data_IF_250251321037
#
_entry.id   IF_250251321037
#
_cell.length_a   1.000
_cell.length_b   1.000
_cell.length_c   1.000
_cell.angle_alpha   90.00
_cell.angle_beta   90.00
_cell.angle_gamma   90.00
#
_symmetry.space_group_name_H-M   'P 1'
#
loop_
_entity.id
_entity.type
_entity.pdbx_description
1 polymer ?
#
# COMPACT_ATOMS: atom_id res chain seq x y z
N UNK A 1 17.19 39.60 19.95
CA UNK A 1 16.00 39.04 19.01
C UNK A 1 15.76 37.98 18.15
N UNK A 2 15.48 36.71 18.80
CA UNK A 2 16.16 35.47 18.61
C UNK A 2 14.42 35.24 17.33
N UNK A 3 14.66 34.95 16.26
CA UNK A 3 14.61 34.86 15.05
C UNK A 3 14.30 33.34 14.89
N UNK A 4 12.90 33.02 15.46
CA UNK A 4 12.18 31.87 15.45
C UNK A 4 12.18 31.58 14.23
N UNK A 5 13.23 30.75 13.26
CA UNK A 5 13.01 29.90 12.09
C UNK A 5 11.42 28.78 12.12
N UNK A 6 10.18 29.53 11.48
CA UNK A 6 8.92 28.54 11.10
C UNK A 6 9.75 27.35 10.08
N UNK A 7 9.32 26.37 11.46
CA UNK A 7 9.80 25.02 10.94
C UNK A 7 8.63 25.26 9.71
N UNK A 8 9.51 24.75 8.34
CA UNK A 8 8.86 24.65 6.78
C UNK A 8 7.98 22.86 7.16
N UNK A 9 7.04 23.26 7.01
CA UNK A 9 6.38 22.15 6.76
C UNK A 9 7.18 21.23 5.66
N UNK A 10 7.51 20.26 6.13
CA UNK A 10 7.42 19.55 5.06
C UNK A 10 6.79 19.01 3.71
N UNK A 11 6.63 19.18 3.07
CA UNK A 11 6.01 19.42 1.72
C UNK A 11 5.11 17.96 1.49
N UNK A 12 4.19 17.82 0.48
CA UNK A 12 3.91 16.72 0.22
C UNK A 12 4.55 15.34 -0.73
N UNK A 13 5.76 14.96 0.36
CA UNK A 13 6.63 14.18 -0.08
C UNK A 13 6.16 12.53 0.64
N UNK A 14 5.30 12.10 0.46
CA UNK A 14 5.22 11.03 0.58
C UNK A 14 5.63 9.40 -0.25
N UNK A 15 6.61 8.59 -0.27
CA UNK A 15 6.57 7.66 -1.08
C UNK A 15 5.47 7.10 -1.34
N UNK A 16 5.20 7.19 -2.65
CA UNK A 16 4.27 6.28 -3.73
C UNK A 16 3.85 4.95 -3.05
N UNK A 17 2.69 4.87 -3.05
CA UNK A 17 2.33 3.67 -3.01
C UNK A 17 2.76 2.45 -4.28
N UNK A 18 2.05 3.31 -5.17
CA UNK A 18 2.44 2.72 -6.75
C UNK A 18 3.30 3.69 -7.37
N UNK A 19 3.99 2.43 -8.18
CA UNK A 19 4.55 3.33 -9.23
C UNK A 19 4.32 2.49 -10.90
N UNK A 20 4.13 2.49 -11.80
CA UNK A 20 3.54 2.86 -12.71
C UNK A 20 4.74 2.84 -14.28
N UNK A 21 4.90 1.52 -14.53
CA UNK A 21 6.16 1.94 -15.89
C UNK A 21 4.50 1.61 -17.10
N UNK A 22 4.83 2.55 -18.30
CA UNK A 22 4.30 2.62 -19.42
C UNK A 22 4.46 1.68 -20.13
N UNK A 23 4.02 1.28 -21.27
CA UNK A 23 4.97 0.82 -22.58
C UNK A 23 4.59 1.91 -23.37
N UNK A 24 3.64 2.93 -23.27
CA UNK A 24 3.30 3.71 -24.28
C UNK A 24 3.41 5.06 -23.79
N UNK A 25 2.71 6.10 -24.36
CA UNK A 25 2.52 7.29 -24.00
C UNK A 25 1.98 7.36 -22.61
N UNK A 26 2.46 8.40 -21.94
CA UNK A 26 1.53 8.84 -20.52
C UNK A 26 -0.13 9.16 -21.03
N UNK A 27 -0.97 8.58 -19.71
CA UNK A 27 -2.22 9.14 -20.70
C UNK A 27 -2.32 10.25 -20.33
N UNK A 28 -3.30 10.77 -21.38
CA UNK A 28 -3.89 11.84 -20.65
C UNK A 28 -5.03 12.03 -19.79
N UNK A 29 -5.12 12.88 -19.04
CA UNK A 29 -5.66 13.15 -17.33
C UNK A 29 -7.42 13.11 -18.11
N UNK A 30 -7.72 13.41 -19.51
CA UNK A 30 -9.50 13.06 -19.72
C UNK A 30 -9.73 11.49 -19.83
N UNK A 31 -8.85 10.89 -20.32
CA UNK A 31 -8.96 9.27 -20.59
C UNK A 31 -8.74 8.42 -18.82
N UNK A 32 -8.28 8.98 -18.00
CA UNK A 32 -8.02 8.20 -16.89
C UNK A 32 -9.55 8.66 -16.23
N UNK A 33 -10.26 9.83 -16.03
CA UNK A 33 -11.21 10.41 -15.86
C UNK A 33 -12.22 9.57 -16.32
N UNK A 34 -12.16 9.46 -17.94
CA UNK A 34 -13.35 9.04 -18.45
C UNK A 34 -13.48 7.52 -18.46
N UNK A 35 -11.98 6.66 -18.42
CA UNK A 35 -12.08 5.60 -17.99
C UNK A 35 -12.87 5.53 -16.23
N UNK A 36 -12.59 6.14 -15.69
CA UNK A 36 -12.36 5.77 -14.21
C UNK A 36 -14.11 5.92 -13.62
N UNK A 37 -14.83 7.34 -14.63
CA UNK A 37 -16.05 7.29 -14.19
C UNK A 37 -17.21 6.10 -14.96
N UNK A 38 -16.58 5.12 -16.08
CA UNK A 38 -16.84 4.58 -16.94
C UNK A 38 -17.11 3.19 -16.11
N UNK A 39 -16.32 2.87 -15.26
CA UNK A 39 -15.88 1.53 -14.23
C UNK A 39 -16.15 1.70 -13.06
N UNK A 40 -16.33 2.61 -11.84
CA UNK A 40 -16.64 2.74 -10.86
C UNK A 40 -17.65 3.98 -10.59
N UNK A 41 -18.53 4.52 -11.85
CA UNK A 41 -19.59 5.77 -11.79
C UNK A 41 -18.93 6.92 -11.46
N UNK A 42 -18.95 7.71 -12.23
CA UNK A 42 -18.81 8.66 -11.61
C UNK A 42 -19.31 9.97 -10.97
N UNK A 43 -18.83 11.00 -10.54
CA UNK A 43 -18.04 11.82 -11.44
C UNK A 43 -16.50 11.86 -10.19
N UNK A 44 -15.44 11.41 -11.07
CA UNK A 44 -13.93 11.66 -10.37
C UNK A 44 -13.68 13.29 -10.84
N UNK A 45 -12.93 14.02 -9.69
CA UNK A 45 -12.59 15.43 -10.17
C UNK A 45 -10.81 15.13 -10.11
N UNK A 46 -10.01 16.01 -10.56
CA UNK A 46 -8.64 16.68 -10.37
C UNK A 46 -8.39 17.34 -10.12
N UNK A 47 -7.56 17.92 -8.67
CA UNK A 47 -7.20 19.60 -9.02
C UNK A 47 -5.90 19.33 -8.85
N UNK A 48 -4.69 19.87 -9.30
CA UNK A 48 -3.51 20.30 -9.28
C UNK A 48 -3.42 20.95 -8.16
N UNK A 49 -2.24 20.14 -7.58
CA UNK A 49 -1.63 21.03 -6.34
C UNK A 49 -0.05 21.39 -6.84
N UNK A 50 -0.18 23.04 -7.17
CA UNK A 50 0.79 23.79 -7.25
C UNK A 50 1.27 24.06 -5.90
N UNK A 51 2.73 23.50 -5.62
CA UNK A 51 3.78 24.00 -4.86
C UNK A 51 4.57 24.71 -5.42
N UNK A 52 5.06 25.86 -4.53
CA UNK A 52 5.87 26.81 -5.36
C UNK A 52 7.46 25.99 -5.70
N UNK A 53 7.45 24.86 -5.39
CA UNK A 53 8.70 24.02 -5.88
C UNK A 53 8.68 23.10 -6.92
N UNK A 54 6.66 23.27 -7.62
CA UNK A 54 6.86 22.61 -8.79
C UNK A 54 7.42 23.02 -10.06
N UNK A 55 7.61 24.36 -10.30
CA UNK A 55 8.26 25.45 -11.28
C UNK A 55 8.99 24.82 -11.90
N UNK A 56 9.84 24.03 -11.04
CA UNK A 56 10.90 23.61 -11.83
C UNK A 56 10.96 22.24 -12.67
N UNK A 57 10.00 21.16 -12.31
CA UNK A 57 9.89 19.93 -12.65
C UNK A 57 9.14 19.56 -13.91
N UNK A 58 10.05 19.14 -14.67
CA UNK A 58 9.48 18.62 -16.23
C UNK A 58 9.00 17.33 -16.00
N UNK A 59 7.56 17.49 -15.47
CA UNK A 59 6.80 16.07 -14.76
C UNK A 59 5.46 16.76 -15.12
N UNK A 60 4.67 15.75 -15.25
CA UNK A 60 2.88 16.40 -14.84
C UNK A 60 2.68 16.50 -13.00
N UNK A 61 2.11 18.03 -13.31
CA UNK A 61 1.96 18.20 -11.51
C UNK A 61 1.48 17.07 -10.62
N UNK A 62 1.51 16.86 -9.60
CA UNK A 62 0.52 16.47 -8.74
C UNK A 62 -0.22 16.77 -8.64
N UNK A 63 -1.51 15.68 -8.87
CA UNK A 63 -3.21 15.84 -9.02
C UNK A 63 -3.58 15.22 -7.47
N UNK A 64 -4.94 15.81 -6.43
CA UNK A 64 -5.32 15.20 -6.21
C UNK A 64 -6.44 14.96 -6.72
N UNK A 65 -6.93 13.32 -7.05
CA UNK A 65 -8.20 12.91 -7.12
C UNK A 65 -8.93 12.74 -6.67
N UNK A 66 -10.22 13.48 -6.18
CA UNK A 66 -11.59 12.64 -5.76
C UNK A 66 -12.52 12.17 -6.37
N UNK A 67 -13.44 11.25 -5.63
CA UNK A 67 -14.32 10.64 -5.40
C UNK A 67 -15.16 11.25 -4.14
N UNK A 68 -16.51 11.24 -4.38
CA UNK A 68 -17.46 11.30 -3.54
C UNK A 68 -16.48 12.12 -2.29
N UNK A 69 -16.42 11.61 -0.62
CA UNK A 69 -15.81 11.81 0.29
C UNK A 69 -13.76 11.30 0.20
N UNK A 70 -13.95 10.50 -1.01
CA UNK A 70 -12.51 9.50 -0.98
C UNK A 70 -11.54 10.42 -1.91
N UNK A 71 -10.38 10.21 -1.41
CA UNK A 71 -8.89 11.28 -1.89
C UNK A 71 -7.74 10.35 -1.75
N UNK A 72 -7.38 10.79 -3.41
CA UNK A 72 -5.58 9.53 -3.71
C UNK A 72 -5.19 11.01 -4.26
N UNK A 73 -3.98 11.03 -4.80
CA UNK A 73 -3.06 11.44 -5.05
C UNK A 73 -2.33 11.02 -6.38
N UNK A 74 -2.07 11.77 -7.49
CA UNK A 74 -1.44 10.93 -8.44
C UNK A 74 -0.49 11.68 -9.40
N UNK A 75 0.70 11.33 -10.04
CA UNK A 75 1.33 12.00 -11.16
C UNK A 75 1.08 11.16 -12.00
N UNK A 76 0.64 11.34 -13.39
CA UNK A 76 0.26 10.57 -14.54
C UNK A 76 1.61 10.44 -15.36
N UNK A 77 2.54 11.81 -14.91
CA UNK A 77 3.83 11.22 -15.41
C UNK A 77 5.05 12.09 -15.01
N UNK A 78 5.74 11.40 -14.65
CA UNK A 78 7.19 11.54 -13.64
C UNK A 78 8.28 11.97 -14.69
N UNK A 79 9.06 12.79 -14.18
CA UNK A 79 10.19 13.72 -15.07
C UNK A 79 10.92 12.19 -15.25
N UNK A 80 11.51 12.32 -16.15
CA UNK A 80 12.43 11.41 -16.93
C UNK A 80 13.69 11.20 -16.10
N UNK A 81 14.30 11.72 -15.17
CA UNK A 81 14.95 11.48 -14.37
C UNK A 81 14.75 10.39 -13.06
N UNK A 82 13.47 10.84 -12.90
CA UNK A 82 12.39 9.81 -11.70
C UNK A 82 12.15 8.64 -12.64
N UNK A 83 11.57 8.96 -13.70
CA UNK A 83 11.33 7.69 -14.67
C UNK A 83 12.80 6.64 -14.91
N UNK A 84 13.86 6.58 -14.89
CA UNK A 84 14.98 6.66 -15.33
C UNK A 84 15.70 6.01 -13.67
N UNK A 85 15.26 6.89 -12.88
CA UNK A 85 15.76 6.07 -11.42
C UNK A 85 14.99 4.99 -11.06
N UNK A 86 13.76 4.80 -11.24
CA UNK A 86 12.73 3.51 -11.14
C UNK A 86 13.22 2.33 -11.93
N UNK A 87 13.84 2.55 -13.17
CA UNK A 87 13.85 1.79 -14.24
C UNK A 87 15.32 1.46 -13.97
N UNK A 88 16.12 1.96 -13.33
CA UNK A 88 17.42 1.05 -13.01
C UNK A 88 17.07 0.50 -11.63
N UNK A 89 16.02 0.87 -10.88
CA UNK A 89 15.85 0.19 -9.62
C UNK A 89 15.26 -1.11 -9.69
N UNK A 90 14.16 -1.07 -10.30
CA UNK A 90 12.99 -2.11 -10.72
C UNK A 90 13.02 -3.41 -11.68
N UNK A 91 14.52 -2.74 -12.41
CA UNK A 91 15.03 -3.37 -13.91
C UNK A 91 14.57 -3.68 -14.88
N UNK A 92 13.25 -2.49 -14.94
CA UNK A 92 12.02 -2.49 -16.08
C UNK A 92 12.29 -2.44 -17.64
N UNK A 93 11.86 -2.40 -18.35
CA UNK A 93 12.26 -1.91 -20.03
C UNK A 93 11.22 -0.60 -19.79
N UNK A 94 10.36 0.11 -19.25
CA UNK A 94 9.63 1.04 -18.99
C UNK A 94 10.75 2.58 -19.37
N UNK A 95 10.42 3.02 -20.55
CA UNK A 95 10.74 4.52 -20.19
C UNK A 95 9.80 5.50 -19.77
N UNK A 96 8.86 5.74 -19.68
CA UNK A 96 8.47 6.69 -18.85
C UNK A 96 7.22 5.89 -17.60
N UNK A 97 7.23 6.72 -16.64
CA UNK A 97 6.57 6.60 -15.83
C UNK A 97 5.54 7.31 -14.99
N UNK A 98 4.22 6.68 -14.31
CA UNK A 98 3.42 7.25 -13.46
C UNK A 98 3.78 6.99 -11.80
N UNK A 99 3.03 7.63 -11.47
CA UNK A 99 2.83 7.44 -9.60
C UNK A 99 1.36 7.83 -8.79
N UNK A 100 1.22 6.98 -7.95
CA UNK A 100 0.08 6.84 -7.21
C UNK A 100 0.77 7.13 -5.39
N UNK A 101 0.00 8.27 -5.00
CA UNK A 101 0.25 8.05 -3.40
C UNK A 101 -1.19 7.99 -2.88
N UNK A 102 -1.15 7.68 -1.24
CA UNK A 102 -1.94 8.04 -0.38
C UNK A 102 -2.46 9.53 0.08
N UNK A 103 -3.28 9.88 0.20
CA UNK A 103 -3.34 10.95 1.34
C UNK A 103 -3.18 10.54 2.80
N UNK A 104 -2.94 12.31 3.17
CA UNK A 104 -2.86 11.89 4.88
C UNK A 104 -4.41 11.51 5.02
N UNK A 105 -5.04 10.28 5.77
CA UNK A 105 -5.57 10.01 6.59
C UNK A 105 -5.68 9.57 8.02
N UNK A 106 -6.61 9.69 8.59
CA UNK A 106 -7.49 8.55 10.00
C UNK A 106 -7.12 7.70 9.57
N UNK A 107 -6.97 6.50 10.46
CA UNK A 107 -7.05 5.31 10.40
C UNK A 107 -7.93 4.80 9.98
N UNK A 108 -9.38 5.49 10.19
CA UNK A 108 -11.08 4.84 9.72
C UNK A 108 -11.09 5.33 8.06
N UNK A 109 -10.64 5.87 7.74
CA UNK A 109 -10.40 6.57 6.16
C UNK A 109 -9.30 6.13 5.08
N UNK A 110 -8.62 5.14 5.80
CA UNK A 110 -7.14 4.46 5.40
C UNK A 110 -7.58 3.95 4.53
N UNK A 111 -8.69 2.85 4.64
CA UNK A 111 -8.86 1.87 3.60
C UNK A 111 -9.67 2.50 1.91
N UNK A 112 -10.26 3.69 2.39
CA UNK A 112 -10.84 4.07 1.44
C UNK A 112 -9.84 5.01 0.47
N UNK A 113 -8.82 5.64 1.22
CA UNK A 113 -7.60 6.35 0.66
C UNK A 113 -6.53 5.06 -0.63
N UNK A 114 -6.76 3.98 0.09
CA UNK A 114 -5.76 2.74 -0.28
C UNK A 114 -6.74 2.49 -1.33
N UNK A 115 -7.78 2.47 -1.68
CA UNK A 115 -8.90 1.50 -2.32
C UNK A 115 -8.71 2.60 -3.87
N UNK A 116 -8.92 3.91 -3.41
CA UNK A 116 -9.01 4.90 -4.71
C UNK A 116 -7.77 5.29 -5.30
N UNK A 117 -6.70 4.93 -4.91
CA UNK A 117 -5.10 4.75 -4.90
C UNK A 117 -5.31 3.70 -5.99
N UNK A 118 -5.61 2.56 -5.56
CA UNK A 118 -5.23 0.92 -5.96
C UNK A 118 -6.30 1.16 -7.44
N UNK A 119 -7.06 1.96 -7.51
CA UNK A 119 -8.10 2.04 -8.53
C UNK A 119 -7.37 3.22 -9.41
N UNK A 120 -6.71 3.94 -9.12
CA UNK A 120 -5.98 4.99 -10.28
C UNK A 120 -5.10 4.54 -10.44
N UNK A 121 -4.12 3.51 -9.70
CA UNK A 121 -2.98 3.12 -10.48
C UNK A 121 -3.61 1.69 -11.27
N UNK A 122 -4.46 1.29 -11.54
CA UNK A 122 -5.40 0.20 -11.79
C UNK A 122 -5.69 0.49 -13.56
N UNK A 123 -6.39 1.92 -13.24
CA UNK A 123 -6.47 2.56 -14.56
C UNK A 123 -5.31 3.02 -15.41
N UNK A 124 -4.34 3.52 -14.93
CA UNK A 124 -2.77 3.86 -15.36
C UNK A 124 -2.26 2.81 -15.97
N UNK A 125 -2.14 1.89 -15.02
CA UNK A 125 -1.83 0.36 -15.76
C UNK A 125 -2.70 0.09 -17.08
N UNK A 126 -4.15 -0.15 -16.85
CA UNK A 126 -5.13 -0.51 -17.94
C UNK A 126 -4.37 0.54 -19.42
N UNK A 127 -4.58 1.46 -19.05
CA UNK A 127 -4.68 2.95 -20.35
C UNK A 127 -3.11 2.77 -20.87
N UNK A 128 -2.17 2.25 -20.07
CA UNK A 128 -0.90 2.51 -20.95
C UNK A 128 -0.23 0.77 -21.16
N UNK A 129 -1.28 -0.26 -21.29
CA UNK A 129 -0.61 -1.48 -21.18
C UNK A 129 0.40 -1.58 -20.23
N UNK A 130 0.74 -0.76 -19.26
CA UNK A 130 1.87 -0.63 -18.14
C UNK A 130 2.22 -2.42 -17.36
N UNK A 131 2.79 -1.53 -15.96
CA UNK A 131 2.54 -2.62 -15.36
C UNK A 131 3.25 -1.99 -13.92
N UNK A 132 2.46 -1.98 -13.09
CA UNK A 132 2.44 -1.52 -11.54
C UNK A 132 3.22 -2.27 -10.66
N UNK A 133 3.89 -1.47 -10.20
CA UNK A 133 4.83 -2.28 -8.59
C UNK A 133 4.18 -1.54 -7.70
N UNK A 134 3.50 -2.33 -6.54
CA UNK A 134 3.37 -2.04 -5.26
C UNK A 134 4.61 -1.59 -4.44
N UNK A 135 4.91 -0.41 -3.84
CA UNK A 135 5.95 -0.43 -3.19
C UNK A 135 6.26 -1.05 -1.58
N UNK A 136 4.93 -1.08 -1.26
CA UNK A 136 4.70 -2.07 0.18
C UNK A 136 4.64 -3.00 -0.06
N UNK A 137 4.11 -3.80 -0.61
CA UNK A 137 4.18 -5.04 -0.47
C UNK A 137 4.77 -5.72 -1.66
N UNK A 138 5.91 -4.85 -2.26
CA UNK A 138 6.98 -5.64 -3.33
C UNK A 138 5.97 -6.56 -4.54
N UNK A 139 4.92 -5.94 -4.91
CA UNK A 139 4.71 -7.06 -5.85
C UNK A 139 4.15 -6.17 -7.56
N UNK A 140 4.55 -6.48 -8.28
CA UNK A 140 3.85 -6.24 -9.54
C UNK A 140 2.68 -6.91 -10.17
N UNK A 141 1.66 -5.69 -10.81
CA UNK A 141 0.43 -5.93 -11.62
C UNK A 141 0.55 -5.24 -12.83
N UNK A 142 0.79 -6.28 -13.65
CA UNK A 142 -0.18 -6.40 -14.87
C UNK A 142 -1.32 -6.11 -15.19
N UNK A 143 -1.63 -5.94 -16.56
CA UNK A 143 -2.99 -5.57 -16.77
C UNK A 143 -4.23 -7.03 -16.37
N UNK A 144 -3.43 -7.85 -16.83
CA UNK A 144 -4.13 -9.59 -15.94
C UNK A 144 -4.47 -9.60 -14.53
N UNK A 145 -3.47 -9.09 -14.20
CA UNK A 145 -3.27 -9.08 -12.74
C UNK A 145 -4.14 -8.64 -11.65
N UNK A 146 -5.02 -7.34 -12.61
CA UNK A 146 -6.12 -6.52 -11.75
C UNK A 146 -7.12 -7.11 -11.87
N UNK A 147 -7.72 -7.12 -10.10
CA UNK A 147 -9.19 -7.91 -10.65
C UNK A 147 -10.39 -6.79 -10.88
N UNK A 148 -11.21 -6.65 -11.46
CA UNK A 148 -12.10 -6.37 -11.52
C UNK A 148 -13.43 -6.05 -10.22
N UNK A 149 -13.33 -4.80 -9.64
CA UNK A 149 -14.00 -5.06 -8.62
C UNK A 149 -14.90 -3.41 -8.38
N UNK A 150 -15.80 -3.30 -7.66
CA UNK A 150 -16.17 -2.22 -7.97
C UNK A 150 -15.72 -1.54 -6.59
N UNK A 151 -16.05 0.25 -6.81
CA UNK A 151 -15.28 0.63 -5.57
C UNK A 151 -15.44 0.41 -4.49
N UNK A 152 -16.87 0.34 -4.20
CA UNK A 152 -16.89 0.03 -2.78
C UNK A 152 -16.66 -1.25 -2.22
N UNK A 153 -15.99 -2.30 -2.93
CA UNK A 153 -15.64 -3.46 -2.61
C UNK A 153 -14.17 -3.70 -2.15
N UNK A 154 -13.81 -3.30 -1.06
CA UNK A 154 -12.65 -3.73 -0.18
C UNK A 154 -12.16 -4.62 -0.04
N UNK A 155 -10.77 -5.20 -0.53
CA UNK A 155 -10.90 -6.67 0.29
C UNK A 155 -8.93 -6.16 0.51
N UNK A 156 -8.79 -7.23 1.76
CA UNK A 156 -7.29 -6.21 2.69
C UNK A 156 -5.94 -7.28 1.40
N UNK A 157 -6.75 -8.71 1.32
CA UNK A 157 -6.01 -9.50 0.74
C UNK A 157 -5.19 -9.02 -0.90
N UNK A 158 -5.90 -7.97 -1.61
CA UNK A 158 -5.22 -7.34 -2.63
C UNK A 158 -4.71 -5.93 -2.25
N UNK A 159 -4.39 -5.88 -0.65
CA UNK A 159 -3.61 -4.69 -0.62
C UNK A 159 -2.38 -5.15 0.55
N UNK A 160 -2.51 -6.08 1.03
CA UNK A 160 -1.91 -6.78 1.97
C UNK A 160 -1.40 -8.45 1.53
N UNK A 161 -0.35 -8.80 1.34
CA UNK A 161 0.92 -10.15 0.84
C UNK A 161 1.09 -10.49 2.41
N UNK A 162 1.19 -11.54 2.60
CA UNK A 162 1.87 -12.53 3.79
C UNK A 162 3.41 -13.29 3.52
N UNK A 163 4.07 -12.66 3.64
CA UNK A 163 5.31 -13.58 2.99
C UNK A 163 6.24 -14.34 4.23
N UNK A 164 6.73 -15.52 3.52
CA UNK A 164 7.66 -16.36 4.55
C UNK A 164 9.00 -16.26 3.88
N UNK A 165 9.87 -16.42 4.90
CA UNK A 165 11.17 -16.18 4.52
C UNK A 165 11.94 -17.31 5.42
N UNK A 166 12.80 -18.08 4.95
CA UNK A 166 14.00 -18.71 6.33
C UNK A 166 14.92 -17.61 6.94
N UNK A 167 14.68 -18.03 8.14
CA UNK A 167 15.46 -17.32 9.54
C UNK A 167 17.21 -18.69 9.51
N UNK A 168 17.88 -18.57 8.71
CA UNK A 168 18.80 -19.37 8.70
C UNK A 168 19.26 -19.60 10.36
N UNK A 169 19.78 -18.37 10.98
CA UNK A 169 20.42 -18.61 12.10
C UNK A 169 19.49 -19.50 13.22
N UNK A 170 18.41 -19.32 13.13
CA UNK A 170 17.29 -19.78 14.05
C UNK A 170 16.52 -21.07 13.86
N UNK A 171 16.74 -21.53 12.43
CA UNK A 171 15.99 -22.99 11.87
C UNK A 171 14.55 -22.55 12.46
N UNK A 172 13.72 -21.50 12.02
CA UNK A 172 12.63 -20.69 11.76
C UNK A 172 12.81 -20.59 10.90
N UNK A 173 11.13 -20.64 10.26
CA UNK A 173 10.62 -19.56 9.73
C UNK A 173 9.72 -18.88 9.92
N UNK A 174 10.22 -17.46 9.37
CA UNK A 174 9.22 -16.07 9.24
C UNK A 174 8.81 -15.97 8.76
N UNK A 175 7.37 -15.77 9.66
CA UNK A 175 5.98 -14.85 8.77
C UNK A 175 6.24 -13.68 8.31
N UNK A 176 5.87 -12.78 7.96
CA UNK A 176 5.33 -11.47 8.20
C UNK A 176 4.40 -10.82 6.62
N UNK A 177 3.46 -9.81 7.64
CA UNK A 177 2.27 -8.98 6.92
C UNK A 177 3.94 -7.49 6.18
N UNK A 178 2.99 -7.60 4.89
CA UNK A 178 3.67 -6.42 4.22
C UNK A 178 2.41 -5.45 3.38
N UNK A 179 2.21 -4.48 3.63
CA UNK A 179 0.67 -4.01 3.19
C UNK A 179 -0.09 -2.93 4.45
N UNK A 180 0.25 -3.87 6.00
CA UNK A 180 -0.30 -3.44 7.14
C UNK A 180 0.07 -1.53 6.88
N UNK A 181 0.94 -1.17 6.41
CA UNK A 181 1.58 0.01 6.49
C UNK A 181 0.47 1.20 5.90
N UNK A 182 0.13 0.94 5.05
CA UNK A 182 -0.62 1.15 4.14
C UNK A 182 -1.96 2.47 4.80
N UNK A 183 -2.08 1.42 6.12
CA UNK A 183 -3.37 1.46 6.75
C UNK A 183 -2.76 2.60 8.61
N UNK A 184 -1.57 2.85 8.29
CA UNK A 184 -1.41 3.37 9.29
C UNK A 184 -0.84 2.37 10.16
N UNK A 185 -0.67 1.21 10.09
CA UNK A 185 -0.33 -0.07 11.21
C UNK A 185 0.22 -0.75 11.08
N UNK A 186 1.73 -1.28 11.92
CA UNK A 186 2.75 -1.95 12.10
C UNK A 186 2.29 -3.08 11.91
N UNK A 187 3.01 -3.81 10.62
CA UNK A 187 3.11 -5.21 10.10
C UNK A 187 3.63 -6.09 11.32
N UNK A 188 2.33 -7.00 10.98
CA UNK A 188 3.09 -8.82 11.91
C UNK A 188 3.52 -9.00 11.77
N UNK A 189 4.28 -9.95 12.86
CA UNK A 189 5.05 -11.33 12.15
C UNK A 189 5.04 -12.64 13.21
N UNK A 190 5.75 -13.31 12.98
CA UNK A 190 5.45 -14.82 13.70
C UNK A 190 6.89 -15.88 13.59
N UNK A 191 6.78 -16.62 14.22
CA UNK A 191 8.44 -17.72 14.16
C UNK A 191 7.68 -19.05 14.14
N UNK A 192 8.00 -19.63 13.33
CA UNK A 192 7.59 -21.01 13.44
C UNK A 192 8.82 -22.21 13.32
N UNK A 193 8.67 -23.22 14.33
CA UNK A 193 9.61 -24.24 13.94
C UNK A 193 9.71 -24.83 11.76
N UNK A 194 10.64 -24.61 11.56
CA UNK A 194 10.82 -25.08 10.35
C UNK A 194 10.08 -26.76 9.93
N UNK A 195 9.73 -26.68 8.74
CA UNK A 195 9.08 -28.13 8.69
C UNK A 195 6.95 -27.67 8.73
N UNK A 196 6.51 -27.31 9.48
CA UNK A 196 5.55 -26.80 9.92
C UNK A 196 4.42 -26.58 8.13
N UNK A 197 3.09 -26.77 7.91
CA UNK A 197 2.80 -26.39 6.90
C UNK A 197 2.33 -24.99 6.75
N UNK A 198 3.10 -24.31 5.97
CA UNK A 198 3.11 -22.82 5.75
C UNK A 198 1.94 -22.21 5.55
N UNK A 199 1.06 -22.94 4.62
CA UNK A 199 -0.54 -22.44 4.21
C UNK A 199 -1.41 -22.29 5.24
N UNK A 200 -1.60 -23.08 6.33
CA UNK A 200 -2.89 -22.68 7.28
C UNK A 200 -2.00 -21.39 8.66
N UNK A 201 -0.52 -21.42 8.49
CA UNK A 201 -0.26 -19.98 9.25
C UNK A 201 -0.21 -18.61 8.13
N UNK A 202 -0.01 -18.81 6.88
CA UNK A 202 -0.10 -17.37 5.82
C UNK A 202 -1.70 -17.31 6.06
N UNK A 203 -2.71 -18.42 5.89
CA UNK A 203 -4.21 -17.72 5.94
C UNK A 203 -4.82 -17.35 7.17
N UNK A 204 -4.09 -17.99 8.49
CA UNK A 204 -4.81 -17.35 9.88
C UNK A 204 -4.17 -15.55 9.99
N UNK A 205 -2.70 -15.57 9.22
CA UNK A 205 -1.77 -14.22 9.18
C UNK A 205 -2.79 -13.04 8.05
N UNK A 206 -3.14 -13.72 7.06
CA UNK A 206 -4.05 -12.96 6.39
C UNK A 206 -5.55 -12.58 7.14
N UNK A 207 -5.83 -13.83 7.57
CA UNK A 207 -7.21 -13.38 8.62
C UNK A 207 -6.80 -12.37 9.80
N UNK A 208 -5.77 -12.36 10.06
CA UNK A 208 -5.49 -11.38 11.59
C UNK A 208 -5.08 -9.85 10.50
N UNK A 209 -4.32 -9.86 9.22
CA UNK A 209 -4.23 -8.95 8.86
C UNK A 209 -5.89 -8.14 8.44
N UNK A 210 -6.95 -8.50 7.93
CA UNK A 210 -8.09 -8.20 7.79
C UNK A 210 -8.67 -7.83 9.02
N UNK A 211 -9.17 -8.53 10.38
CA UNK A 211 -8.84 -7.74 11.36
C UNK A 211 -8.37 -6.59 11.70
N UNK A 212 -7.03 -6.15 11.51
CA UNK A 212 -6.33 -5.57 12.17
C UNK A 212 -6.80 -4.00 11.56
N UNK A 213 -6.88 -4.16 9.77
CA UNK A 213 -7.21 -3.03 8.77
C UNK A 213 -9.05 -2.91 9.58
N UNK A 214 -9.82 -3.72 9.60
CA UNK A 214 -11.18 -3.19 10.31
C UNK A 214 -11.00 -2.64 11.38
N UNK A 215 -10.24 -2.92 12.35
CA UNK A 215 -9.95 -2.19 13.90
C UNK A 215 -9.05 -0.88 13.69
N UNK A 216 -8.64 -1.00 12.87
CA UNK A 216 -7.90 0.55 12.32
C UNK A 216 -7.12 0.64 12.94
N UNK A 217 -6.37 0.29 14.42
CA UNK A 217 -5.49 0.71 15.53
C UNK A 217 -4.94 -0.51 15.85
N UNK A 218 -3.04 -0.34 15.66
CA UNK A 218 -2.60 -1.53 15.96
C UNK A 218 -2.19 -1.93 17.64
N UNK A 219 -2.66 -3.03 17.92
CA UNK A 219 -2.77 -3.37 19.41
C UNK A 219 -0.97 -3.20 19.86
N UNK A 220 -1.57 -3.00 21.48
CA UNK A 220 -0.22 -2.57 22.30
C UNK A 220 0.42 -4.27 22.44
N UNK A 221 2.14 -4.33 22.80
CA UNK A 221 2.76 -5.21 23.35
C UNK A 221 1.86 -5.38 24.64
N UNK A 222 1.57 -7.13 24.61
CA UNK A 222 1.44 -7.62 25.65
C UNK A 222 -0.12 -7.57 25.59
N UNK A 223 -0.73 -6.75 25.05
CA UNK A 223 -2.51 -7.07 24.71
C UNK A 223 -2.81 -8.28 24.36
N UNK A 224 -3.87 -8.61 24.23
CA UNK A 224 -4.78 -9.99 24.21
C UNK A 224 -5.78 -9.44 23.29
N UNK A 225 -6.29 -9.86 21.96
CA UNK A 225 -7.05 -9.38 21.16
C UNK A 225 -7.91 -10.66 20.73
N UNK A 226 -9.10 -10.51 20.63
CA UNK A 226 -10.08 -11.91 19.74
C UNK A 226 -10.91 -11.15 18.80
N UNK A 227 -10.05 -12.18 17.77
CA UNK A 227 -10.71 -12.14 16.46
C UNK A 227 -11.39 -13.04 15.90
N UNK A 228 -12.76 -12.64 15.87
CA UNK A 228 -14.13 -13.77 16.15
C UNK A 228 -13.73 -13.93 14.76
N UNK A 229 -13.66 -12.95 13.80
CA UNK A 229 -14.09 -13.74 12.11
C UNK A 229 -12.71 -14.15 11.85
N UNK A 230 -11.45 -14.28 12.43
CA UNK A 230 -10.51 -15.13 11.93
C UNK A 230 -11.21 -16.33 13.23
N UNK A 231 -11.59 -16.54 13.99
CA UNK A 231 -11.75 -17.94 15.50
C UNK A 231 -10.15 -17.49 16.24
N UNK A 232 -9.63 -16.70 16.52
CA UNK A 232 -8.43 -16.79 16.83
C UNK A 232 -8.18 -15.63 18.19
N UNK A 233 -7.53 -16.14 19.08
CA UNK A 233 -6.97 -15.19 20.18
C UNK A 233 -5.87 -15.09 20.27
N UNK A 234 -5.27 -13.22 19.54
CA UNK A 234 -3.99 -13.49 19.51
C UNK A 234 -3.41 -12.08 20.70
N UNK A 235 -2.05 -12.81 20.88
CA UNK A 235 -1.30 -11.96 21.90
C UNK A 235 -0.16 -11.38 21.13
N UNK A 236 0.32 -9.82 21.40
CA UNK A 236 1.63 -9.47 21.24
C UNK A 236 2.28 -9.33 22.12
N UNK A 237 3.36 -9.95 21.21
CA UNK A 237 4.48 -10.78 22.33
C UNK A 237 5.57 -9.34 22.31
N UNK A 238 5.99 -8.99 20.91
CA UNK A 238 7.15 -7.72 21.06
C UNK A 238 7.01 -6.75 20.38
N UNK A 239 7.43 -5.76 20.29
CA UNK A 239 7.74 -4.61 18.90
C UNK A 239 8.86 -4.44 18.42
N UNK A 240 9.00 -4.68 17.21
CA UNK A 240 10.86 -4.35 16.67
C UNK A 240 10.25 -4.00 15.39
N UNK A 241 11.69 -3.06 15.24
CA UNK A 241 12.02 -2.70 13.91
C UNK A 241 13.17 -3.11 13.02
N UNK A 242 12.77 -3.79 11.60
CA UNK A 242 13.93 -4.96 11.21
C UNK A 242 14.23 -3.64 10.10
N UNK A 243 15.31 -3.61 9.50
CA UNK A 243 15.81 -3.09 8.24
C UNK A 243 15.47 -3.61 7.11
N UNK A 244 15.04 -3.59 6.19
CA UNK A 244 14.97 -4.58 4.90
C UNK A 244 15.57 -3.41 3.86
N UNK A 245 16.28 -3.86 2.80
CA UNK A 245 16.79 -2.77 1.64
C UNK A 245 15.47 -1.86 1.21
N UNK A 246 15.80 -0.97 1.48
CA UNK A 246 14.87 0.21 1.12
C UNK A 246 13.72 0.56 2.15
N UNK A 247 13.43 -0.23 3.13
CA UNK A 247 12.23 0.17 4.29
C UNK A 247 13.07 -0.49 5.63
N UNK A 248 12.23 0.82 6.61
CA UNK A 248 12.16 0.66 7.59
C UNK A 248 10.50 -0.41 8.24
N UNK A 249 10.64 -1.27 9.08
CA UNK A 249 9.48 -2.22 9.02
C UNK A 249 9.23 -2.03 10.45
N UNK A 250 8.19 -1.80 10.85
CA UNK A 250 7.71 -1.60 12.40
C UNK A 250 7.00 -2.94 11.89
N UNK A 251 7.15 -3.82 13.15
CA UNK A 251 6.70 -5.64 13.25
C UNK A 251 6.29 -5.97 14.45
N UNK A 252 5.26 -6.20 14.81
CA UNK A 252 4.67 -6.82 16.15
C UNK A 252 4.33 -8.60 15.68
N UNK A 253 5.34 -8.72 16.59
CA UNK A 253 5.18 -10.18 17.05
C UNK A 253 3.81 -10.65 17.73
N UNK A 254 3.58 -11.77 16.88
CA UNK A 254 2.36 -12.26 17.62
C UNK A 254 2.61 -13.33 17.93
N UNK A 255 1.37 -14.20 18.75
CA UNK A 255 1.22 -15.51 19.02
C UNK A 255 -0.09 -15.86 18.78
N UNK A 256 -1.00 -16.77 18.55
CA UNK A 256 -2.27 -17.60 18.89
C UNK A 256 -2.56 -18.78 18.98
N UNK A 257 -3.77 -18.91 19.84
CA UNK A 257 -5.01 -19.77 19.71
C UNK A 257 -5.84 -20.03 19.47
N UNK A 258 -6.43 -21.24 18.82
CA UNK A 258 -8.42 -20.97 18.30
C UNK A 258 -8.55 -20.96 19.45
N UNK A 259 -9.53 -19.75 18.76
CA UNK A 259 -10.99 -19.97 19.81
C UNK A 259 -11.69 -21.09 20.28
N UNK A 260 -12.30 -21.42 21.56
CA UNK A 260 -13.07 -23.06 21.70
C UNK A 260 -13.92 -22.67 20.87
N UNK A 261 -14.52 -23.62 19.89
CA UNK A 261 -15.87 -23.44 18.88
C UNK A 261 -16.94 -24.10 19.91
N UNK A 262 -17.18 -22.89 20.13
CA UNK A 262 -18.92 -23.14 20.45
C UNK A 262 -19.83 -24.41 19.82
N UNK A 263 -19.60 -25.43 20.92
CA UNK A 263 -20.40 -26.67 20.50
C UNK A 263 -22.23 -26.45 20.70
#
# INVERSE_FOLDING_TARGET
MKIRRKTTNPSTSGRPLFVIGYTSASPALSDLRSWFDLEYGGPITFQEHRSERDEVDIGSPTLTATHGPWKAMCRASLPLAEADEWRNRLDWLHPLAGSVFTTRTTPREASDAVLLAARLARGLTLLTDGTAYDLITHTYLNPSDWQDRPLDQFLTSDHVTVVQAEDTTSHQDWFHTRGLTKFGLDEVELFRPVGLPSRAVMENMAAIADELVHIGHPPKVGATVRFEGAGLLVRVIRHRTVSLPGTLLALREIVWESLPSDR
#
